data_IF_387086119297
#
_entry.id   IF_387086119297
#
_cell.length_a   1.000
_cell.length_b   1.000
_cell.length_c   1.000
_cell.angle_alpha   90.00
_cell.angle_beta   90.00
_cell.angle_gamma   90.00
#
_symmetry.space_group_name_H-M   'P 1'
#
loop_
_entity.id
_entity.type
_entity.pdbx_description
1 polymer ?
#
# COMPACT_ATOMS: atom_id res chain seq x y z
N UNK A 1 14.68 2.34 12.76
CA UNK A 1 13.88 1.59 11.31
C UNK A 1 12.58 2.16 11.24
N UNK A 2 11.97 2.88 12.90
CA UNK A 2 10.31 3.48 12.09
C UNK A 2 10.59 4.45 11.74
N UNK A 3 11.31 6.09 11.24
CA UNK A 3 11.73 6.86 10.76
C UNK A 3 11.48 6.45 9.10
N UNK A 4 12.15 5.61 8.59
CA UNK A 4 12.31 4.93 7.41
C UNK A 4 10.42 4.48 6.28
N UNK A 5 9.63 4.17 8.03
CA UNK A 5 8.20 3.68 7.04
C UNK A 5 7.23 5.12 7.11
N UNK A 6 7.58 5.64 7.92
CA UNK A 6 6.79 7.17 7.50
C UNK A 6 7.22 8.14 6.66
N UNK A 7 8.79 8.03 5.91
CA UNK A 7 9.05 8.33 5.07
C UNK A 7 8.49 8.22 3.70
N UNK A 8 8.50 6.59 3.86
CA UNK A 8 8.13 6.10 2.46
C UNK A 8 6.34 6.09 2.32
N UNK A 9 5.65 6.57 3.07
CA UNK A 9 4.76 6.94 3.33
C UNK A 9 3.90 8.03 2.81
N UNK A 10 4.72 9.08 3.21
CA UNK A 10 4.44 10.26 2.84
C UNK A 10 4.56 10.13 1.74
N UNK A 11 5.67 9.61 1.02
CA UNK A 11 5.78 10.07 -0.38
C UNK A 11 4.58 9.06 -1.21
N UNK A 12 4.89 8.21 -0.79
CA UNK A 12 3.50 7.43 -1.40
C UNK A 12 2.00 8.26 -1.71
N UNK A 13 1.59 8.95 -0.45
CA UNK A 13 0.13 9.62 -0.46
C UNK A 13 0.51 11.07 -0.82
N UNK A 14 1.68 11.75 -0.82
CA UNK A 14 2.22 12.71 -1.86
C UNK A 14 2.04 12.40 -3.94
N UNK A 15 2.29 11.23 -4.18
CA UNK A 15 2.35 10.99 -5.47
C UNK A 15 1.44 10.58 -5.78
N UNK A 16 0.33 9.99 -4.72
CA UNK A 16 -1.22 9.98 -5.13
C UNK A 16 -2.04 11.61 -5.57
N UNK A 17 -1.66 12.06 -4.02
CA UNK A 17 -2.43 13.63 -4.14
C UNK A 17 -1.75 14.08 -5.33
N UNK A 18 -0.98 13.96 -5.91
CA UNK A 18 -0.16 14.80 -7.21
C UNK A 18 -0.66 14.41 -8.15
N UNK A 19 -1.07 13.12 -8.51
CA UNK A 19 -1.46 12.39 -9.61
C UNK A 19 -0.62 11.59 -10.50
N UNK A 20 0.95 11.42 -9.87
CA UNK A 20 2.27 10.84 -9.98
C UNK A 20 1.72 9.47 -10.35
N UNK A 21 0.88 8.92 -9.08
CA UNK A 21 0.53 7.50 -8.55
C UNK A 21 -0.94 7.47 -8.84
N UNK A 22 -1.25 6.63 -9.60
CA UNK A 22 -3.06 6.23 -9.72
C UNK A 22 -3.45 5.33 -9.08
N UNK A 23 -4.84 5.75 -8.76
CA UNK A 23 -5.30 4.57 -7.86
C UNK A 23 -5.68 3.55 -8.83
N UNK A 24 -6.35 2.43 -8.52
CA UNK A 24 -5.71 1.52 -7.79
C UNK A 24 -4.08 1.31 -8.07
N UNK A 25 -3.23 0.74 -7.42
CA UNK A 25 -1.72 0.65 -7.61
C UNK A 25 -1.42 -0.88 -7.74
N UNK A 26 -0.09 -1.16 -8.17
CA UNK A 26 0.77 -2.49 -7.84
C UNK A 26 2.04 -1.56 -7.02
N UNK A 27 2.76 -2.50 -6.86
CA UNK A 27 3.76 -2.17 -6.32
C UNK A 27 5.02 -1.90 -6.86
N UNK A 28 4.98 -2.10 -8.20
CA UNK A 28 5.91 -1.44 -9.68
C UNK A 28 5.60 -0.04 -10.10
N UNK A 29 4.02 0.29 -9.27
CA UNK A 29 3.47 1.42 -9.82
C UNK A 29 4.13 2.54 -8.43
N UNK A 30 4.35 2.05 -7.41
CA UNK A 30 4.76 2.92 -6.36
C UNK A 30 6.53 2.75 -6.86
N UNK A 31 7.07 1.93 -7.06
CA UNK A 31 8.66 1.94 -7.53
C UNK A 31 8.82 3.04 -8.69
N UNK A 32 8.29 2.84 -9.58
CA UNK A 32 8.03 4.15 -10.42
C UNK A 32 7.83 5.68 -10.06
N UNK A 33 6.75 5.79 -9.49
CA UNK A 33 6.21 6.79 -8.94
C UNK A 33 7.11 7.65 -7.99
N UNK A 34 7.59 6.51 -6.57
CA UNK A 34 8.62 6.90 -5.03
C UNK A 34 9.56 5.68 -5.99
N UNK A 35 10.78 5.81 -6.74
CA UNK A 35 11.97 5.77 -6.91
C UNK A 35 13.17 5.31 -5.56
N UNK A 36 14.15 4.65 -5.18
CA UNK A 36 15.15 4.53 -3.91
C UNK A 36 14.90 3.90 -3.18
N UNK A 37 13.95 3.07 -3.29
CA UNK A 37 13.90 2.09 -1.87
C UNK A 37 13.95 0.87 -2.12
N UNK A 38 14.27 -0.28 -1.49
CA UNK A 38 14.62 -1.89 -1.74
C UNK A 38 13.44 -2.36 -2.66
N UNK A 39 13.94 -3.02 -3.26
CA UNK A 39 12.94 -3.66 -4.23
C UNK A 39 11.89 -4.50 -3.11
N UNK A 40 12.10 -5.07 -2.44
CA UNK A 40 11.21 -5.94 -1.29
C UNK A 40 10.39 -4.71 -0.55
N UNK A 41 10.98 -3.65 -0.27
CA UNK A 41 10.42 -2.60 0.77
C UNK A 41 8.75 -2.28 -0.49
N UNK A 42 9.10 -1.96 -1.47
CA UNK A 42 7.72 -2.02 -2.85
C UNK A 42 6.39 -3.48 -2.57
N UNK A 43 7.27 -4.14 -2.47
CA UNK A 43 6.43 -5.46 -2.71
C UNK A 43 5.73 -6.27 -1.22
N UNK A 44 6.56 -5.68 -0.11
CA UNK A 44 5.98 -6.24 1.19
C UNK A 44 5.67 -5.55 2.12
N UNK A 45 5.64 -3.85 1.84
CA UNK A 45 4.98 -3.18 2.59
C UNK A 45 3.46 -2.17 2.19
N UNK A 46 3.04 -2.23 1.28
CA UNK A 46 1.52 -2.50 1.28
C UNK A 46 0.85 -3.27 1.64
N UNK A 47 1.10 -4.39 1.78
CA UNK A 47 0.12 -5.56 2.05
C UNK A 47 0.60 -5.69 3.98
N UNK A 48 1.59 -5.05 4.69
CA UNK A 48 2.16 -4.99 6.07
C UNK A 48 0.84 -3.52 6.51
N UNK A 49 0.59 -3.06 5.83
CA UNK A 49 -0.10 -1.93 6.42
C UNK A 49 -1.09 -1.98 5.34
N UNK A 50 -1.71 -2.97 5.23
CA UNK A 50 -3.00 -3.00 4.90
C UNK A 50 -4.22 -3.09 5.19
N UNK A 51 -5.51 -2.66 5.55
CA UNK A 51 -6.32 -2.96 6.47
C UNK A 51 -7.09 -4.25 6.58
N UNK A 52 -7.01 -5.38 5.55
CA UNK A 52 -7.62 -6.60 4.99
C UNK A 52 -6.15 -7.23 5.51
N UNK A 53 -4.94 -7.00 6.46
CA UNK A 53 -4.13 -7.69 7.10
C UNK A 53 -4.16 -7.77 8.35
N UNK A 54 -4.86 -9.07 8.90
CA UNK A 54 -5.43 -9.50 10.07
C UNK A 54 -4.57 -9.57 11.17
N UNK A 55 -3.08 -8.91 10.83
CA UNK A 55 -2.09 -9.06 12.13
C UNK A 55 -1.57 -7.94 12.26
N UNK A 56 -2.45 -6.44 11.75
CA UNK A 56 -1.52 -5.40 12.02
C UNK A 56 -2.68 -4.16 12.06
N UNK A 57 -3.64 -3.82 12.90
CA UNK A 57 -5.19 -3.27 12.66
C UNK A 57 -4.91 -1.98 13.27
N UNK A 58 -3.43 -1.41 13.86
CA UNK A 58 -3.62 0.08 13.73
C UNK A 58 -2.42 0.76 13.32
N UNK A 59 -2.45 0.24 11.79
CA UNK A 59 -1.28 1.23 11.46
C UNK A 59 -1.53 0.97 9.81
N UNK A 60 -3.34 0.92 9.17
CA UNK A 60 -3.34 0.65 8.51
C UNK A 60 -3.23 2.01 7.35
N UNK A 61 -3.08 1.51 6.32
CA UNK A 61 -3.04 3.17 5.23
C UNK A 61 -3.11 2.58 3.52
N UNK A 62 -3.69 1.11 3.68
CA UNK A 62 -3.78 0.88 2.45
C UNK A 62 -5.21 0.15 2.34
N UNK A 63 -6.13 0.17 1.36
CA UNK A 63 -7.17 -0.41 1.63
C UNK A 63 -6.73 -1.53 -0.14
N UNK A 64 -6.72 -3.31 0.30
CA UNK A 64 -6.64 -4.03 -0.85
C UNK A 64 -7.68 -3.99 -2.28
N UNK A 65 -7.87 -3.98 -3.25
CA UNK A 65 -8.91 -3.90 -4.01
C UNK A 65 -9.29 -5.41 -4.56
N UNK A 66 -8.53 -6.50 -4.45
CA UNK A 66 -8.93 -7.64 -5.03
C UNK A 66 -9.58 -8.26 -3.89
N UNK A 67 -10.13 -9.74 -4.06
CA UNK A 67 -10.74 -10.35 -3.59
C UNK A 67 -9.90 -11.28 -2.00
N UNK A 68 -10.25 -11.23 -0.96
CA UNK A 68 -9.63 -12.00 0.20
C UNK A 68 -9.63 -13.49 0.39
N UNK A 69 -10.64 -14.05 -0.37
CA UNK A 69 -10.89 -15.06 -0.31
C UNK A 69 -9.89 -16.21 -0.49
N UNK A 70 -10.43 -17.52 -1.12
CA UNK A 70 -9.33 -18.69 -0.95
C UNK A 70 -7.59 -18.60 -1.14
N UNK A 71 -7.31 -17.80 -1.96
CA UNK A 71 -5.59 -17.52 -2.00
C UNK A 71 -5.91 -15.92 -2.82
N UNK A 72 -4.82 -15.36 -1.80
CA UNK A 72 -4.04 -13.67 -2.22
C UNK A 72 -3.09 -13.80 -3.34
N UNK A 73 -3.44 -13.14 -4.51
CA UNK A 73 -2.38 -12.95 -5.25
C UNK A 73 -0.59 -13.01 -4.86
N UNK A 74 0.24 -13.72 -5.95
CA UNK A 74 1.57 -12.79 -5.24
C UNK A 74 1.61 -11.27 -5.00
N UNK A 75 2.49 -10.86 -4.12
CA UNK A 75 2.24 -9.62 -3.86
C UNK A 75 2.49 -8.55 -4.70
N UNK A 76 3.36 -8.54 -6.22
CA UNK A 76 3.49 -7.98 -7.22
C UNK A 76 2.52 -7.69 -7.85
N UNK A 77 1.30 -8.38 -7.86
CA UNK A 77 0.13 -8.26 -8.46
C UNK A 77 -1.20 -7.98 -7.68
N UNK A 78 -1.43 -7.82 -6.17
CA UNK A 78 -1.87 -7.32 -5.72
C UNK A 78 -2.22 -5.39 -5.66
N UNK A 79 -3.21 -5.08 -6.14
CA UNK A 79 -3.62 -3.75 -6.47
C UNK A 79 -4.45 -3.06 -4.85
N UNK A 80 -3.80 -1.97 -4.59
CA UNK A 80 -3.90 -1.47 -3.34
C UNK A 80 -4.38 0.18 -3.99
N UNK A 81 -5.30 0.99 -2.98
CA UNK A 81 -5.23 2.22 -2.68
C UNK A 81 -4.89 2.69 -1.34
N UNK A 82 -5.31 4.29 -1.01
CA UNK A 82 -4.95 4.17 -0.13
C UNK A 82 -6.54 4.47 1.06
N UNK A 83 -6.17 4.20 2.29
CA UNK A 83 -7.41 3.87 2.69
C UNK A 83 -8.36 5.22 2.88
N UNK A 84 -8.98 5.36 3.34
CA UNK A 84 -10.00 6.38 2.97
C UNK A 84 -10.85 5.56 5.04
N UNK A 85 -11.77 7.28 4.87
CA UNK A 85 -12.50 6.82 6.47
C UNK A 85 -13.71 5.91 6.26
N UNK A 86 -14.56 6.33 5.28
CA UNK A 86 -15.52 5.03 4.37
C UNK A 86 -15.30 3.83 4.63
N UNK A 87 -13.61 3.03 4.32
CA UNK A 87 -12.92 1.72 4.95
C UNK A 87 -13.64 1.00 6.29
N UNK A 88 -13.39 2.18 7.15
CA UNK A 88 -13.51 1.75 8.47
C UNK A 88 -14.67 1.29 9.34
N UNK A 89 -15.64 1.39 8.37
CA UNK A 89 -17.09 1.28 8.74
C UNK A 89 -17.59 0.10 8.64
N UNK A 90 -18.03 -0.82 9.51
CA UNK A 90 -18.90 -2.06 9.29
C UNK A 90 -20.12 -1.71 8.39
#
# INVERSE_FOLDING_TARGET
>A
NVICGRRFIKEIASAVESGRLKEPFKPDDIRRAVPGWAYQTYRIFPWKHCLQNPKRDTTALFFYVGDIGKELPPYEERLYRLLREDDLVD
#
